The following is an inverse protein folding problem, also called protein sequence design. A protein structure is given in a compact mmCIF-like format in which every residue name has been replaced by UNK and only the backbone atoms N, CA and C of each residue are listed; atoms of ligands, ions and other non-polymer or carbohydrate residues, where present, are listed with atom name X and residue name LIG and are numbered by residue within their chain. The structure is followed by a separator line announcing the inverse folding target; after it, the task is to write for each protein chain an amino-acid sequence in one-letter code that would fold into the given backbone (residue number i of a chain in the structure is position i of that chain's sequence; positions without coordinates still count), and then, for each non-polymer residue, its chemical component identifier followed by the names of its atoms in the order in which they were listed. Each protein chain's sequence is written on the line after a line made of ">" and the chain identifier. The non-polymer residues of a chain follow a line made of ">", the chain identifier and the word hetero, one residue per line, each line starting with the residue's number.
data_IF_635394888250
#
_entry.id   IF_635394888250
#
_cell.length_a   1.000
_cell.length_b   1.000
_cell.length_c   1.000
_cell.angle_alpha   90.00
_cell.angle_beta   90.00
_cell.angle_gamma   90.00
#
_symmetry.space_group_name_H-M   'P 1'
#
loop_
_entity.id
_entity.type
_entity.pdbx_description
1 polymer ?
#
# COMPACT_ATOMS: atom_id res chain seq x y z
N UNK A 1 1.22 -23.28 2.87
CA UNK A 1 2.57 -22.42 3.52
C UNK A 1 2.75 -22.54 5.20
N UNK A 2 3.79 -22.46 5.39
CA UNK A 2 4.24 -23.26 6.98
C UNK A 2 3.72 -22.05 8.14
N UNK A 3 3.47 -22.73 9.19
CA UNK A 3 2.46 -21.90 9.80
C UNK A 3 3.60 -20.79 10.58
N UNK A 4 5.00 -20.86 10.75
CA UNK A 4 5.65 -19.76 11.46
C UNK A 4 6.08 -19.02 10.15
N UNK A 5 5.78 -19.45 8.81
CA UNK A 5 5.98 -18.49 7.87
C UNK A 5 5.07 -17.36 7.21
N UNK A 6 3.93 -17.90 7.91
CA UNK A 6 2.41 -16.97 8.10
C UNK A 6 2.53 -16.15 9.04
N UNK A 7 3.37 -16.74 10.44
CA UNK A 7 3.24 -15.71 11.42
C UNK A 7 4.19 -14.22 11.37
N UNK A 8 5.53 -14.97 10.44
CA UNK A 8 6.62 -14.30 10.19
C UNK A 8 6.17 -13.01 9.27
N UNK A 9 5.43 -13.38 8.28
CA UNK A 9 4.78 -12.36 7.29
C UNK A 9 3.40 -11.44 7.82
N UNK A 10 2.16 -12.65 8.65
CA UNK A 10 1.67 -11.13 9.52
C UNK A 10 2.27 -9.65 10.25
N UNK A 11 3.31 -10.57 11.09
CA UNK A 11 4.10 -9.24 11.59
C UNK A 11 4.61 -8.27 10.73
N UNK A 12 4.97 -8.88 9.60
CA UNK A 12 5.47 -7.72 8.42
C UNK A 12 4.36 -6.95 8.24
N UNK A 13 3.00 -7.35 7.86
CA UNK A 13 2.17 -6.83 7.19
C UNK A 13 1.55 -5.91 8.28
N UNK A 14 2.05 -6.11 10.01
CA UNK A 14 1.00 -5.54 10.87
C UNK A 14 2.26 -4.29 11.25
N UNK A 15 3.35 -4.49 10.76
CA UNK A 15 4.12 -3.38 10.98
C UNK A 15 4.23 -2.40 10.09
N UNK A 16 4.15 -2.68 8.54
CA UNK A 16 3.52 -2.16 7.40
C UNK A 16 2.37 -0.90 7.65
N UNK A 17 1.29 -1.83 8.17
CA UNK A 17 -0.26 -0.85 8.00
C UNK A 17 0.05 0.23 9.63
N UNK A 18 0.61 -0.33 10.58
CA UNK A 18 0.44 0.84 11.50
C UNK A 18 2.01 2.17 11.03
N UNK A 19 3.00 1.22 10.32
CA UNK A 19 3.39 2.93 9.52
C UNK A 19 2.80 3.71 8.51
N UNK A 20 2.06 2.85 8.09
CA UNK A 20 1.55 3.99 6.72
C UNK A 20 0.08 4.51 7.11
N UNK A 21 -0.45 3.96 8.54
CA UNK A 21 -1.87 4.39 8.84
C UNK A 21 -1.07 5.94 9.67
N UNK A 22 -0.23 6.13 10.24
CA UNK A 22 0.68 7.35 10.86
C UNK A 22 0.97 7.89 9.98
N UNK A 23 1.14 7.78 8.38
CA UNK A 23 1.57 8.32 7.56
C UNK A 23 0.47 9.22 7.11
N UNK A 24 -0.77 7.97 6.56
CA UNK A 24 -1.61 8.74 6.24
C UNK A 24 -2.23 9.86 6.96
N UNK A 25 -2.41 9.85 8.31
CA UNK A 25 -3.05 10.82 9.31
C UNK A 25 -2.18 11.98 9.33
N UNK A 26 -0.96 12.15 9.33
CA UNK A 26 -0.19 13.25 9.12
C UNK A 26 -0.54 13.87 7.76
N UNK A 27 -0.40 13.38 6.69
CA UNK A 27 -0.88 13.82 5.85
C UNK A 27 -2.37 14.50 5.69
N UNK A 28 -3.05 14.35 6.15
CA UNK A 28 -4.47 14.62 6.32
C UNK A 28 -4.54 15.82 7.52
N UNK A 29 -3.78 15.83 8.63
CA UNK A 29 -3.35 16.90 9.39
C UNK A 29 -2.86 18.14 8.84
N UNK A 30 -1.90 18.28 8.08
CA UNK A 30 -1.05 18.89 7.17
C UNK A 30 -2.19 19.86 5.92
N UNK A 31 -2.97 18.93 5.74
CA UNK A 31 -3.55 19.31 4.66
C UNK A 31 -4.90 20.85 5.35
N UNK A 32 -5.15 20.23 6.81
CA UNK A 32 -6.18 20.84 7.82
C UNK A 32 -5.66 22.21 8.44
N UNK A 33 -4.06 22.02 8.44
CA UNK A 33 -3.80 23.51 10.02
C UNK A 33 -2.87 24.43 9.18
N UNK A 34 -3.00 24.99 7.92
CA UNK A 34 -2.48 25.90 7.59
C UNK A 34 -3.24 27.01 6.35
N UNK A 35 -4.33 27.58 7.23
CA UNK A 35 -4.96 28.97 6.32
C UNK A 35 -4.93 30.47 7.43
N UNK A 36 -3.70 30.63 7.93
CA UNK A 36 -3.63 31.90 8.25
C UNK A 36 -1.42 32.56 8.45
N UNK A 37 -1.73 32.26 7.08
CA UNK A 37 -0.02 33.59 7.22
C UNK A 37 -0.59 34.50 5.45
N UNK A 38 -0.37 35.34 5.33
CA UNK A 38 0.01 36.14 4.41
C UNK A 38 1.41 35.25 3.38
N UNK A 39 0.69 34.60 1.88
CA UNK A 39 1.71 33.50 1.23
C UNK A 39 1.67 35.01 -0.20
N UNK A 40 3.26 34.66 -0.73
CA UNK A 40 3.24 35.11 -1.98
C UNK A 40 2.53 34.71 -3.12
N UNK A 41 2.51 34.82 -4.35
CA UNK A 41 1.94 34.07 -5.58
C UNK A 41 3.19 32.94 -5.63
N UNK A 42 4.27 32.85 -5.47
CA UNK A 42 5.43 32.02 -5.30
C UNK A 42 5.02 31.17 -4.48
N UNK A 43 4.93 31.58 -3.19
CA UNK A 43 4.80 30.29 -2.02
C UNK A 43 3.36 29.36 -2.49
N UNK A 44 2.57 30.42 -2.68
CA UNK A 44 1.30 29.23 -3.03
C UNK A 44 1.87 28.34 -4.53
N UNK A 45 2.01 28.81 -4.93
CA UNK A 45 1.93 27.66 -5.97
C UNK A 45 3.15 26.60 -5.61
N UNK A 46 3.82 26.77 -4.76
CA UNK A 46 5.21 25.59 -4.15
C UNK A 46 3.90 24.60 -3.49
N UNK A 47 3.47 25.57 -2.41
CA UNK A 47 2.39 24.78 -1.38
C UNK A 47 0.97 24.07 -2.01
N UNK A 48 0.29 24.46 -3.25
CA UNK A 48 -0.16 23.92 -3.96
C UNK A 48 -0.46 22.45 -4.48
N UNK A 49 1.61 22.88 -4.77
CA UNK A 49 2.19 21.56 -5.73
C UNK A 49 2.43 20.25 -4.53
N UNK A 50 2.86 20.75 -3.45
CA UNK A 50 3.21 20.09 -1.97
C UNK A 50 2.13 19.50 -1.97
N UNK A 51 0.72 20.06 -1.69
CA UNK A 51 -0.32 19.74 -1.06
C UNK A 51 -1.27 18.22 -2.08
N UNK A 52 -1.15 18.41 -3.21
CA UNK A 52 -1.51 17.79 -4.51
C UNK A 52 -0.48 16.49 -4.38
N UNK A 53 1.21 16.79 -4.59
CA UNK A 53 1.72 15.71 -4.35
C UNK A 53 1.58 14.84 -2.90
N UNK A 54 1.38 15.67 -1.78
CA UNK A 54 0.97 14.56 -0.74
C UNK A 54 -0.20 14.30 -0.75
N UNK A 55 -1.22 14.63 -0.90
CA UNK A 55 -2.61 14.05 -1.36
C UNK A 55 -2.99 12.64 -2.18
N UNK A 56 -2.04 13.09 -3.94
CA UNK A 56 -1.60 11.74 -4.53
C UNK A 56 -1.01 10.76 -3.97
N UNK A 57 0.50 10.85 -2.98
CA UNK A 57 0.88 10.07 -1.80
C UNK A 57 -0.42 9.27 -0.92
N UNK A 58 -0.82 10.19 -0.52
CA UNK A 58 -1.46 9.86 0.57
C UNK A 58 -3.12 8.63 -0.28
N UNK A 59 -3.27 9.05 -1.28
CA UNK A 59 -4.25 7.72 -1.93
C UNK A 59 -3.91 6.43 -2.25
N UNK A 60 -2.23 6.50 -2.93
CA UNK A 60 -1.42 5.41 -2.82
C UNK A 60 -0.95 4.68 -1.52
N UNK A 61 -0.90 5.35 -0.28
CA UNK A 61 -0.67 4.57 0.59
C UNK A 61 -2.24 4.34 1.59
N UNK A 62 -3.47 4.72 1.19
CA UNK A 62 -4.55 3.94 1.54
C UNK A 62 -4.95 3.26 0.54
N UNK A 63 -4.48 2.28 -0.91
CA UNK A 63 -4.54 1.78 -1.57
C UNK A 63 -3.40 0.25 -1.16
N UNK A 64 -2.97 0.49 -0.31
CA UNK A 64 -1.15 0.05 0.19
C UNK A 64 -2.39 -0.58 1.57
N UNK A 65 -2.86 0.11 2.32
CA UNK A 65 -3.79 -0.07 3.33
C UNK A 65 -4.80 -1.15 3.40
N UNK A 66 -5.38 -0.83 2.18
CA UNK A 66 -6.69 -1.39 1.80
C UNK A 66 -5.99 -3.52 1.15
N UNK A 67 -4.64 -3.51 0.62
CA UNK A 67 -4.15 -4.73 0.35
C UNK A 67 -3.75 -5.34 1.29
N UNK A 68 -2.79 -4.17 2.41
CA UNK A 68 -2.41 -5.09 3.68
C UNK A 68 -3.34 -5.76 4.28
N UNK A 69 -4.96 -5.50 4.58
CA UNK A 69 -5.75 -5.56 5.43
C UNK A 69 -6.58 -7.07 4.45
N UNK A 70 -6.86 -7.29 2.85
CA UNK A 70 -6.98 -8.35 2.83
C UNK A 70 -5.79 -8.99 2.22
N UNK A 71 -4.56 -8.91 2.57
CA UNK A 71 -3.35 -10.37 2.68
C UNK A 71 -3.57 -10.62 4.12
N UNK A 72 -3.83 -9.77 5.10
CA UNK A 72 -4.15 -10.69 6.64
C UNK A 72 -5.17 -11.35 6.72
N UNK A 73 -6.17 -11.21 5.41
CA UNK A 73 -7.51 -11.84 5.84
C UNK A 73 -7.09 -13.01 5.02
N UNK A 74 -6.06 -12.98 3.89
CA UNK A 74 -5.76 -14.45 3.04
C UNK A 74 -4.88 -15.19 4.20
N UNK A 75 -4.10 -14.50 5.28
CA UNK A 75 -3.59 -15.70 6.26
C UNK A 75 -4.38 -16.10 6.92
N UNK A 76 -5.45 -15.49 7.45
CA UNK A 76 -6.45 -16.28 7.91
C UNK A 76 -7.05 -17.25 7.29
N UNK A 77 -7.14 -16.83 6.63
CA UNK A 77 -8.42 -18.23 5.30
C UNK A 77 -6.96 -18.92 5.09
N UNK A 78 -5.53 -19.02 5.15
CA UNK A 78 -5.00 -19.98 4.96
C UNK A 78 -4.75 -20.24 2.99
N UNK A 79 -5.13 -18.98 2.04
CA UNK A 79 -5.10 -18.80 1.09
C UNK A 79 -4.09 -17.78 0.76
N UNK A 80 -3.17 -17.17 1.90
CA UNK A 80 -1.82 -16.53 1.70
C UNK A 80 -0.90 -17.24 0.79
N UNK A 81 0.07 -16.55 -0.20
CA UNK A 81 0.92 -17.19 -0.98
C UNK A 81 0.72 -17.59 -2.36
N UNK A 82 -0.84 -18.03 -2.20
CA UNK A 82 -1.23 -18.22 -3.73
C UNK A 82 -1.63 -16.90 -4.52
N UNK A 83 -1.65 -16.54 -6.22
CA UNK A 83 -1.98 -15.85 -6.80
C UNK A 83 -3.35 -15.78 -7.31
N UNK A 84 -4.30 -14.51 -6.60
CA UNK A 84 -5.69 -14.85 -6.65
C UNK A 84 -6.56 -15.07 -8.06
N UNK A 85 -5.19 -14.64 -9.69
CA UNK A 85 -6.11 -14.70 -10.56
C UNK A 85 -5.39 -16.02 -11.33
N UNK A 86 -4.46 -16.48 -11.11
CA UNK A 86 -3.78 -17.78 -11.80
C UNK A 86 -3.61 -19.06 -10.59
N UNK A 87 -4.21 -19.02 -9.29
CA UNK A 87 -4.18 -20.21 -8.68
C UNK A 87 -2.59 -20.41 -8.43
N UNK A 88 -1.79 -20.02 -8.85
CA UNK A 88 0.00 -20.78 -8.53
C UNK A 88 0.36 -20.04 -7.63
N UNK A 89 1.44 -20.63 -7.09
CA UNK A 89 2.28 -20.46 -5.75
C UNK A 89 3.03 -18.80 -6.25
N UNK A 90 3.01 -18.07 -5.09
CA UNK A 90 3.42 -16.80 -5.35
C UNK A 90 5.08 -16.76 -4.71
N UNK A 91 5.83 -16.78 -5.98
CA UNK A 91 7.93 -16.66 -5.10
C UNK A 91 7.65 -15.96 -4.15
N UNK A 92 8.61 -17.03 -2.96
CA UNK A 92 8.60 -16.42 -1.69
C UNK A 92 9.72 -15.07 -1.40
N UNK A 93 10.57 -14.38 -2.24
CA UNK A 93 11.18 -13.45 -3.14
C UNK A 93 10.00 -12.20 -3.02
N UNK A 94 9.00 -12.95 -3.66
CA UNK A 94 8.50 -11.33 -4.43
C UNK A 94 7.12 -11.28 -2.83
N UNK A 95 7.15 -11.92 -1.99
CA UNK A 95 6.22 -12.18 -0.72
C UNK A 95 7.11 -11.34 -0.09
N UNK A 96 8.59 -11.63 -0.30
CA UNK A 96 9.54 -10.38 1.19
C UNK A 96 9.17 -9.10 0.61
N UNK A 97 9.55 -8.94 -0.92
CA UNK A 97 9.41 -7.35 -1.10
C UNK A 97 8.33 -6.91 -1.17
N UNK A 98 7.57 -7.71 -1.57
CA UNK A 98 5.79 -6.87 -1.51
C UNK A 98 4.81 -7.81 -0.69
N UNK A 99 5.13 -8.05 0.53
CA UNK A 99 4.32 -8.87 1.46
C UNK A 99 2.19 -8.82 1.54
N UNK A 100 2.50 -7.75 0.33
CA UNK A 100 0.60 -7.48 0.05
C UNK A 100 0.42 -7.52 -1.29
N UNK A 101 1.28 -8.55 -1.83
CA UNK A 101 0.47 -8.93 -3.47
C UNK A 101 -0.44 -9.38 -3.31
N UNK A 102 -1.26 -9.73 -4.05
CA UNK A 102 -2.32 -10.45 -4.78
C UNK A 102 -2.16 -11.60 -5.80
N UNK A 103 -0.90 -11.19 -6.64
CA UNK A 103 -0.78 -11.40 -8.04
C UNK A 103 0.79 -12.05 -7.72
N UNK A 104 1.26 -13.00 -8.90
CA UNK A 104 2.60 -13.63 -9.49
C UNK A 104 3.12 -12.58 -10.22
N UNK A 105 4.10 -12.88 -10.22
CA UNK A 105 5.14 -11.70 -10.84
C UNK A 105 4.25 -11.72 -12.24
N UNK A 106 3.93 -12.72 -12.87
CA UNK A 106 3.74 -12.55 -14.40
C UNK A 106 1.94 -12.05 -14.75
N UNK A 107 0.91 -12.22 -13.56
CA UNK A 107 0.03 -11.72 -13.69
C UNK A 107 -0.09 -10.02 -13.35
N UNK A 108 1.06 -9.93 -12.68
CA UNK A 108 1.16 -8.29 -12.54
C UNK A 108 1.71 -7.99 -13.56
N UNK A 109 2.69 -8.52 -14.74
CA UNK A 109 3.27 -7.70 -15.93
C UNK A 109 1.76 -7.95 -16.80
N UNK A 110 0.72 -8.49 -16.79
CA UNK A 110 -0.37 -8.53 -17.67
C UNK A 110 -0.94 -7.65 -17.21
N UNK A 111 -1.44 -7.31 -16.25
CA UNK A 111 -2.36 -6.02 -14.90
C UNK A 111 -2.22 -4.82 -15.31
N UNK A 112 -0.22 -4.66 -15.60
CA UNK A 112 -0.06 -3.21 -16.19
C UNK A 112 0.02 -3.45 -17.36
N UNK A 113 -0.25 -4.04 -18.19
CA UNK A 113 0.16 -4.03 -19.67
C UNK A 113 -1.82 -3.72 -19.92
N UNK A 114 -2.67 -3.48 -19.02
CA UNK A 114 -4.10 -3.81 -19.39
C UNK A 114 -4.47 -4.94 -19.98
N UNK A 115 -3.89 -5.94 -19.71
CA UNK A 115 -4.43 -7.91 -20.14
C UNK A 115 -4.86 -8.25 -19.31
N UNK A 116 -5.31 -7.61 -17.92
CA UNK A 116 -6.25 -8.27 -16.89
C UNK A 116 -6.81 -7.12 -16.43
N UNK A 117 -8.15 -7.73 -15.91
CA UNK A 117 -9.04 -6.40 -14.98
C UNK A 117 -9.39 -6.70 -13.45
#
# INVERSE_FOLDING_TARGET
>A
MDEKKLDYFKEKLLRKQLSLTDMVQRTESYGREKDQNIQDIADMAVESYTREFNFGKSSGDRHILQLIREALARIEDRTYGTCTHCETEILPKRLEAVPWTRLCIRCQDLLEKGLLE
#
